data_IF_699916440080
#
_entry.id   IF_699916440080
#
_cell.length_a   1.000
_cell.length_b   1.000
_cell.length_c   1.000
_cell.angle_alpha   90.00
_cell.angle_beta   90.00
_cell.angle_gamma   90.00
#
_symmetry.space_group_name_H-M   'P 1'
#
loop_
_entity.id
_entity.type
_entity.pdbx_description
1 polymer ?
#
# COMPACT_ATOMS: atom_id res chain seq x y z
N UNK A 1 52.03 -2.62 24.71
CA UNK A 1 51.26 -1.47 25.92
C UNK A 1 50.45 -0.61 25.42
N UNK A 2 48.97 -0.47 25.56
CA UNK A 2 48.24 0.27 24.95
C UNK A 2 46.98 0.07 25.48
N UNK A 3 46.48 0.75 26.64
CA UNK A 3 45.54 1.14 27.08
C UNK A 3 45.12 2.12 27.92
N UNK A 4 44.61 3.32 27.30
CA UNK A 4 44.72 4.81 27.91
C UNK A 4 43.00 4.92 27.56
N UNK A 5 42.26 5.70 27.95
CA UNK A 5 41.37 6.61 27.61
C UNK A 5 40.02 5.44 27.51
N UNK A 6 39.29 5.15 28.49
CA UNK A 6 38.14 4.49 28.45
C UNK A 6 37.50 6.00 29.21
N UNK A 7 36.40 6.94 29.09
CA UNK A 7 35.76 8.16 29.93
C UNK A 7 34.84 7.45 30.62
N UNK A 8 35.23 7.82 31.49
CA UNK A 8 33.83 7.45 32.74
C UNK A 8 32.79 8.05 32.17
N UNK A 9 31.69 6.64 31.77
CA UNK A 9 30.42 7.03 30.86
C UNK A 9 29.50 7.66 31.99
N UNK A 10 29.05 9.04 31.86
CA UNK A 10 28.39 9.68 32.82
C UNK A 10 26.97 8.90 33.65
N UNK A 11 26.72 8.91 34.92
CA UNK A 11 26.23 8.48 35.34
C UNK A 11 24.58 8.41 35.15
N UNK A 12 23.59 7.79 34.75
CA UNK A 12 22.05 7.61 34.64
C UNK A 12 21.52 8.31 35.44
N UNK A 13 20.74 9.22 35.03
CA UNK A 13 19.84 9.96 36.05
C UNK A 13 18.94 8.94 36.91
N UNK A 14 19.08 8.53 38.32
CA UNK A 14 18.33 8.18 39.01
C UNK A 14 16.39 8.34 38.16
N UNK A 15 16.30 7.11 37.73
CA UNK A 15 14.50 7.13 37.22
C UNK A 15 13.66 7.11 38.92
N UNK A 16 13.09 8.20 39.15
CA UNK A 16 12.03 8.31 39.99
C UNK A 16 10.93 7.05 40.33
N UNK A 17 10.61 6.20 41.18
CA UNK A 17 9.52 5.12 41.50
C UNK A 17 8.06 6.08 41.04
N UNK A 18 7.68 5.48 40.16
CA UNK A 18 6.29 6.00 39.49
C UNK A 18 5.62 4.57 39.97
N UNK A 19 4.10 4.91 40.58
CA UNK A 19 3.27 4.51 41.14
C UNK A 19 2.50 2.81 39.74
N UNK A 20 2.59 2.03 39.71
CA UNK A 20 2.04 1.42 38.65
C UNK A 20 0.24 1.66 38.68
N UNK A 21 0.39 2.28 37.43
CA UNK A 21 -1.43 2.76 36.93
C UNK A 21 -2.21 2.01 35.86
N UNK A 22 -3.01 1.27 36.33
CA UNK A 22 -3.55 0.20 35.46
C UNK A 22 -4.70 1.00 34.71
N UNK A 23 -4.73 1.61 33.47
CA UNK A 23 -5.00 1.84 32.53
C UNK A 23 -6.25 1.58 32.35
N UNK A 24 -8.13 2.09 32.63
CA UNK A 24 -8.76 1.72 32.35
C UNK A 24 -9.57 1.61 31.00
N UNK A 25 -9.11 2.76 30.42
CA UNK A 25 -9.60 3.75 28.93
C UNK A 25 -8.30 3.51 27.74
N UNK A 26 -9.03 3.27 26.51
CA UNK A 26 -7.38 3.58 25.57
C UNK A 26 -6.75 4.93 26.03
N UNK A 27 -8.11 5.74 26.46
CA UNK A 27 -6.85 7.32 26.49
C UNK A 27 -6.20 7.39 27.80
N UNK A 28 -6.51 6.93 28.96
CA UNK A 28 -5.56 6.10 29.53
C UNK A 28 -4.54 5.80 29.58
N UNK A 29 -4.52 4.62 28.76
CA UNK A 29 -2.83 4.32 27.45
C UNK A 29 -2.16 5.17 26.95
N UNK A 30 -3.19 6.43 26.31
CA UNK A 30 -2.37 7.37 25.51
C UNK A 30 -1.83 8.34 26.55
N UNK A 31 -2.15 8.38 27.27
CA UNK A 31 -2.12 9.32 28.38
C UNK A 31 -0.49 9.02 29.39
N UNK A 32 -1.18 7.84 29.03
CA UNK A 32 0.79 7.55 30.32
C UNK A 32 2.03 7.32 29.35
N UNK A 33 1.87 7.10 27.89
CA UNK A 33 1.94 6.91 26.78
C UNK A 33 3.02 8.45 26.71
N UNK A 34 2.59 9.40 26.67
CA UNK A 34 2.35 10.97 26.70
C UNK A 34 3.31 11.38 27.66
N UNK A 35 2.74 10.75 28.91
CA UNK A 35 3.54 11.39 30.36
C UNK A 35 5.13 10.88 29.92
N UNK A 36 5.02 9.80 29.47
CA UNK A 36 6.38 9.00 29.46
C UNK A 36 7.57 9.58 28.59
N UNK A 37 6.75 9.61 27.42
CA UNK A 37 7.29 10.63 26.41
C UNK A 37 7.94 12.37 27.05
N UNK A 38 6.76 12.96 27.46
CA UNK A 38 7.10 14.30 28.27
C UNK A 38 7.91 14.21 29.21
N UNK A 39 8.18 13.41 29.83
CA UNK A 39 9.57 13.26 30.73
C UNK A 39 10.63 13.74 30.58
N UNK A 40 10.92 13.46 29.10
CA UNK A 40 12.41 13.97 28.57
C UNK A 40 11.96 14.06 27.27
N UNK A 41 11.71 15.44 27.15
CA UNK A 41 11.26 16.03 25.67
C UNK A 41 12.66 15.97 25.20
N UNK A 42 13.91 16.62 25.58
CA UNK A 42 15.41 15.96 24.44
C UNK A 42 15.25 15.11 23.80
N UNK A 43 14.85 14.38 24.41
CA UNK A 43 15.15 12.63 23.38
C UNK A 43 14.11 12.41 21.98
N UNK A 44 14.52 12.65 21.18
CA UNK A 44 13.77 12.06 20.04
C UNK A 44 12.95 10.84 19.97
N UNK A 45 12.07 10.57 19.69
CA UNK A 45 10.65 9.70 19.93
C UNK A 45 10.92 8.77 18.75
N UNK A 46 11.20 7.43 18.89
CA UNK A 46 11.96 6.36 18.37
C UNK A 46 10.16 5.60 17.49
N UNK A 47 10.30 6.68 16.08
CA UNK A 47 9.62 6.09 15.32
C UNK A 47 10.37 4.88 14.90
N UNK A 48 9.21 3.44 15.07
CA UNK A 48 10.01 2.27 14.25
C UNK A 48 9.99 2.27 12.45
N UNK A 49 10.93 2.13 11.86
CA UNK A 49 11.26 2.35 10.67
C UNK A 49 10.46 0.95 10.06
N UNK A 50 10.01 0.86 8.83
CA UNK A 50 9.19 -0.73 8.24
C UNK A 50 9.86 -1.34 9.04
N UNK A 51 9.14 -2.25 9.08
CA UNK A 51 9.72 -3.81 9.31
C UNK A 51 10.10 -4.64 8.53
N UNK A 52 11.57 -5.13 8.64
CA UNK A 52 12.37 -5.65 7.49
C UNK A 52 12.21 -7.52 7.45
N UNK A 53 11.17 -7.58 6.44
CA UNK A 53 10.98 -9.08 6.07
C UNK A 53 12.18 -9.61 6.88
N UNK A 54 11.69 -10.95 6.94
CA UNK A 54 12.88 -12.05 7.34
C UNK A 54 13.28 -12.40 5.74
N UNK A 55 14.57 -12.13 5.64
CA UNK A 55 15.17 -12.89 4.85
C UNK A 55 16.14 -14.28 5.06
N UNK A 56 16.31 -15.21 4.37
CA UNK A 56 17.13 -16.28 4.08
C UNK A 56 18.53 -15.70 4.27
N UNK A 57 19.56 -16.16 5.04
CA UNK A 57 20.48 -15.76 5.89
C UNK A 57 21.75 -16.00 4.08
N UNK A 58 22.56 -15.57 3.61
CA UNK A 58 23.34 -16.00 2.13
C UNK A 58 24.28 -16.95 2.85
N UNK A 59 24.45 -17.69 1.76
CA UNK A 59 25.65 -18.32 2.09
C UNK A 59 26.98 -18.06 2.74
N UNK A 60 27.41 -18.67 3.55
CA UNK A 60 28.93 -18.43 3.51
C UNK A 60 29.96 -18.48 2.75
N UNK A 61 30.73 -17.56 2.46
CA UNK A 61 31.53 -17.44 0.71
C UNK A 61 32.48 -18.66 1.16
N UNK A 62 33.16 -18.74 2.27
CA UNK A 62 34.45 -19.70 2.09
C UNK A 62 33.75 -20.78 3.51
N UNK A 63 34.02 -22.09 4.00
CA UNK A 63 33.80 -22.86 4.55
C UNK A 63 35.31 -23.37 5.15
N UNK A 64 35.49 -23.40 6.36
CA UNK A 64 36.85 -23.39 6.48
C UNK A 64 37.97 -24.86 6.96
N UNK A 65 36.35 -25.58 7.83
CA UNK A 65 36.18 -26.55 8.79
C UNK A 65 35.93 -27.91 7.71
N UNK A 66 36.42 -28.09 6.09
CA UNK A 66 35.82 -28.67 5.33
C UNK A 66 36.52 -29.79 6.00
N UNK A 67 36.54 -31.08 5.81
CA UNK A 67 37.49 -32.40 6.08
C UNK A 67 37.47 -33.14 5.04
N UNK A 68 38.59 -33.67 4.39
CA UNK A 68 38.64 -34.39 3.64
C UNK A 68 37.67 -35.38 2.58
N UNK A 69 37.52 -35.07 1.37
CA UNK A 69 36.57 -36.03 0.70
C UNK A 69 36.35 -37.81 1.03
N UNK A 70 37.54 -38.01 1.55
CA UNK A 70 37.41 -39.45 1.63
C UNK A 70 37.34 -39.91 2.87
N UNK A 71 37.28 -38.61 3.84
CA UNK A 71 37.54 -38.78 5.06
C UNK A 71 35.41 -39.55 5.86
N UNK A 72 35.68 -40.38 6.86
CA UNK A 72 34.60 -41.38 7.32
C UNK A 72 33.58 -40.23 8.20
N UNK A 73 32.44 -40.57 8.59
CA UNK A 73 31.64 -39.71 9.24
C UNK A 73 32.19 -39.58 10.60
N UNK A 74 32.08 -38.18 10.67
CA UNK A 74 32.72 -38.37 12.06
C UNK A 74 31.16 -37.56 12.95
N UNK A 75 31.56 -37.39 14.28
CA UNK A 75 30.19 -37.43 15.31
C UNK A 75 29.65 -36.17 14.97
N UNK A 76 30.12 -35.08 14.79
CA UNK A 76 29.58 -34.04 14.06
C UNK A 76 29.09 -33.78 12.87
N UNK A 77 28.97 -34.58 12.21
CA UNK A 77 28.30 -34.40 10.35
C UNK A 77 26.50 -34.60 10.68
N UNK A 78 26.32 -35.47 11.33
CA UNK A 78 25.25 -35.21 11.87
C UNK A 78 23.86 -33.65 11.56
N UNK A 79 24.85 -33.14 12.92
CA UNK A 79 24.37 -32.11 13.04
C UNK A 79 24.72 -31.02 12.18
N UNK A 80 25.90 -30.96 11.26
CA UNK A 80 25.77 -30.29 10.34
C UNK A 80 25.40 -30.36 9.02
N UNK A 81 24.75 -31.74 8.88
CA UNK A 81 23.42 -32.02 8.32
C UNK A 81 22.18 -31.62 8.56
N UNK A 82 21.96 -31.61 9.93
CA UNK A 82 20.48 -30.89 10.60
C UNK A 82 20.43 -29.80 10.11
N UNK A 83 21.29 -28.75 10.67
CA UNK A 83 21.53 -27.03 10.29
C UNK A 83 21.28 -26.94 8.98
N UNK A 84 22.33 -27.84 8.09
CA UNK A 84 22.32 -27.20 6.73
C UNK A 84 20.89 -27.37 5.95
N UNK A 85 19.92 -29.00 6.19
CA UNK A 85 18.76 -28.75 6.16
C UNK A 85 17.83 -28.09 6.48
N UNK A 86 17.39 -28.03 7.58
CA UNK A 86 16.66 -26.64 8.38
C UNK A 86 16.98 -25.32 7.24
N UNK A 87 18.19 -25.31 7.22
CA UNK A 87 18.63 -23.29 6.19
C UNK A 87 17.87 -23.70 5.00
N UNK A 88 18.16 -25.30 4.35
CA UNK A 88 17.73 -25.14 2.68
C UNK A 88 16.21 -25.22 3.02
N UNK A 89 15.32 -25.64 3.46
CA UNK A 89 14.13 -25.68 3.35
C UNK A 89 13.72 -24.59 4.39
N UNK A 90 13.79 -24.10 5.02
CA UNK A 90 13.45 -22.45 5.44
C UNK A 90 13.80 -21.49 4.22
N UNK A 91 14.97 -21.40 3.50
CA UNK A 91 15.25 -20.55 2.16
C UNK A 91 14.25 -21.31 1.19
N UNK A 92 13.94 -22.31 0.67
CA UNK A 92 12.89 -23.19 -0.36
C UNK A 92 11.48 -22.56 0.16
N UNK A 93 10.63 -22.66 1.05
CA UNK A 93 10.20 -22.05 1.89
C UNK A 93 9.49 -20.62 1.61
N UNK A 94 10.67 -19.72 2.26
CA UNK A 94 10.90 -18.70 1.54
C UNK A 94 10.63 -18.00 0.18
N UNK A 95 11.54 -18.83 -0.85
CA UNK A 95 11.45 -18.50 -1.98
C UNK A 95 9.46 -18.83 -2.95
N UNK A 96 9.36 -19.81 -2.31
CA UNK A 96 7.85 -20.84 -2.66
C UNK A 96 6.78 -19.64 -2.13
N UNK A 97 6.93 -19.24 -0.99
CA UNK A 97 6.39 -17.92 -0.64
C UNK A 97 5.89 -16.75 -1.13
N UNK A 98 7.21 -16.15 -1.54
CA UNK A 98 7.83 -15.15 -2.18
C UNK A 98 7.13 -14.84 -3.25
N UNK A 99 7.35 -16.36 -4.25
CA UNK A 99 6.54 -16.62 -5.21
C UNK A 99 5.57 -16.27 -5.83
N UNK A 100 4.55 -17.10 -4.71
CA UNK A 100 3.20 -16.92 -4.64
C UNK A 100 2.51 -15.53 -4.16
N UNK A 101 3.15 -14.77 -3.29
CA UNK A 101 2.81 -13.63 -3.05
C UNK A 101 3.02 -12.77 -4.28
N UNK A 102 3.93 -12.94 -5.24
CA UNK A 102 4.47 -12.18 -6.02
C UNK A 102 3.46 -11.95 -7.33
N UNK A 103 2.99 -13.74 -7.60
CA UNK A 103 1.66 -13.72 -8.42
C UNK A 103 0.95 -13.36 -7.96
N UNK A 104 0.11 -13.31 -6.64
CA UNK A 104 -1.06 -13.36 -6.67
C UNK A 104 -1.18 -11.66 -6.72
N UNK A 105 -0.54 -11.30 -6.37
CA UNK A 105 -0.21 -9.39 -6.32
C UNK A 105 -0.31 -8.90 -7.55
N UNK A 106 0.58 -9.44 -8.64
CA UNK A 106 0.49 -9.20 -9.59
C UNK A 106 -1.03 -9.35 -10.64
N UNK A 107 -2.04 -11.01 -10.46
CA UNK A 107 -3.40 -10.53 -10.85
C UNK A 107 -4.40 -9.88 -10.15
N UNK A 108 -4.03 -9.50 -8.75
CA UNK A 108 -4.86 -8.58 -8.35
C UNK A 108 -4.96 -6.62 -8.34
N UNK A 109 -3.59 -6.73 -9.08
CA UNK A 109 -3.10 -5.68 -10.01
C UNK A 109 -3.68 -5.31 -11.65
N UNK A 110 -2.98 -6.85 -12.24
CA UNK A 110 -4.20 -6.51 -13.02
C UNK A 110 -5.28 -6.59 -13.24
N UNK A 111 -6.88 -7.32 -12.38
CA UNK A 111 -7.77 -6.94 -12.12
C UNK A 111 -8.61 -5.73 -11.91
N UNK A 112 -7.61 -5.15 -10.80
CA UNK A 112 -7.33 -3.46 -10.47
C UNK A 112 -7.78 -2.85 -11.76
N UNK A 113 -6.72 -3.05 -12.88
CA UNK A 113 -6.60 -2.28 -14.34
C UNK A 113 -7.69 -2.53 -14.81
N UNK A 114 -8.26 -3.96 -14.92
CA UNK A 114 -9.41 -4.09 -15.63
C UNK A 114 -10.49 -3.44 -15.06
N UNK A 115 -10.67 -3.79 -14.08
CA UNK A 115 -12.07 -2.96 -13.37
C UNK A 115 -11.68 -1.59 -13.73
N UNK A 116 -10.75 -0.93 -13.43
CA UNK A 116 -10.79 0.90 -14.00
C UNK A 116 -10.93 1.05 -15.76
N UNK A 117 -10.29 0.12 -16.03
CA UNK A 117 -10.75 0.31 -17.79
C UNK A 117 -12.27 0.36 -18.01
N UNK A 118 -12.62 -0.45 -17.59
CA UNK A 118 -14.17 -1.10 -17.63
C UNK A 118 -15.25 0.34 -17.69
N UNK A 119 -14.27 0.67 -16.37
CA UNK A 119 -15.26 1.61 -15.92
C UNK A 119 -14.90 3.04 -16.50
N UNK A 120 -13.98 3.28 -16.75
CA UNK A 120 -13.64 4.42 -17.58
C UNK A 120 -14.43 4.31 -19.04
N UNK A 121 -14.38 3.45 -19.56
CA UNK A 121 -14.90 2.94 -21.03
C UNK A 121 -16.02 2.80 -20.83
N UNK A 122 -17.40 2.66 -20.05
CA UNK A 122 -18.42 2.38 -19.49
C UNK A 122 -18.74 4.20 -19.21
N UNK A 123 -17.71 4.89 -18.70
CA UNK A 123 -18.31 6.31 -18.32
C UNK A 123 -18.18 7.30 -19.08
N UNK A 124 -16.77 7.30 -19.76
CA UNK A 124 -16.49 7.76 -21.43
C UNK A 124 -17.54 7.62 -22.83
N UNK A 125 -18.47 6.58 -22.77
CA UNK A 125 -19.50 6.17 -23.47
C UNK A 125 -20.55 6.89 -22.99
N UNK A 126 -21.04 7.01 -21.54
CA UNK A 126 -22.05 8.22 -20.92
C UNK A 126 -21.59 9.49 -21.10
N UNK A 127 -20.38 9.73 -21.13
CA UNK A 127 -20.28 11.41 -21.17
C UNK A 127 -20.52 11.77 -22.59
N UNK A 128 -19.55 10.60 -23.45
CA UNK A 128 -20.14 11.44 -24.99
C UNK A 128 -21.51 11.01 -25.60
N UNK A 129 -22.32 10.48 -25.31
CA UNK A 129 -23.88 10.77 -24.81
C UNK A 129 -24.35 11.96 -24.29
N UNK A 130 -23.87 12.43 -23.51
CA UNK A 130 -24.16 13.74 -22.45
C UNK A 130 -23.74 15.04 -23.32
N UNK A 131 -22.72 14.56 -24.05
CA UNK A 131 -21.48 15.66 -24.66
C UNK A 131 -22.84 16.05 -25.70
N UNK A 132 -22.80 15.28 -26.54
CA UNK A 132 -23.16 15.06 -28.35
C UNK A 132 -24.73 15.31 -27.46
N UNK A 133 -25.57 15.23 -27.13
CA UNK A 133 -27.04 16.01 -26.40
C UNK A 133 -26.77 17.39 -26.17
N UNK A 134 -25.74 18.00 -25.17
CA UNK A 134 -25.87 18.98 -24.88
C UNK A 134 -25.24 20.40 -25.89
N UNK A 135 -24.36 19.83 -27.37
CA UNK A 135 -24.34 20.43 -28.30
C UNK A 135 -25.20 20.18 -29.17
N UNK A 136 -26.87 19.46 -29.49
CA UNK A 136 -27.77 19.93 -29.82
C UNK A 136 -28.56 20.75 -28.88
N UNK A 137 -28.87 20.90 -27.97
CA UNK A 137 -29.39 21.39 -27.43
C UNK A 137 -28.86 23.05 -26.92
N UNK A 138 -27.76 23.52 -27.42
CA UNK A 138 -27.06 24.31 -27.54
C UNK A 138 -27.19 24.47 -29.00
N UNK A 139 -27.05 23.92 -30.04
CA UNK A 139 -27.52 24.16 -31.47
C UNK A 139 -28.68 25.05 -31.27
N UNK A 140 -29.48 24.10 -30.99
CA UNK A 140 -31.31 24.29 -30.85
C UNK A 140 -31.54 25.65 -30.22
N UNK A 141 -30.74 26.06 -29.21
CA UNK A 141 -31.21 27.28 -28.13
C UNK A 141 -30.32 28.33 -29.22
N UNK A 142 -29.42 28.16 -29.89
CA UNK A 142 -28.74 29.19 -30.85
C UNK A 142 -29.17 29.49 -31.94
N UNK A 143 -30.14 28.37 -32.44
CA UNK A 143 -31.01 29.12 -33.96
C UNK A 143 -32.38 29.45 -33.13
N UNK A 144 -32.63 28.91 -31.81
CA UNK A 144 -34.18 29.57 -31.43
C UNK A 144 -33.51 31.96 -31.37
N UNK A 145 -32.73 31.83 -30.46
CA UNK A 145 -32.44 32.98 -30.57
C UNK A 145 -31.65 33.80 -31.33
N UNK A 146 -31.55 33.26 -32.76
CA UNK A 146 -31.33 33.96 -34.00
C UNK A 146 -32.81 34.13 -34.73
N UNK A 147 -33.27 32.87 -34.59
CA UNK A 147 -34.71 33.15 -35.05
C UNK A 147 -35.42 34.40 -33.65
N UNK A 148 -35.64 34.10 -32.76
CA UNK A 148 -35.93 35.10 -31.92
C UNK A 148 -35.67 36.71 -32.21
N UNK A 149 -34.00 37.05 -32.75
CA UNK A 149 -33.67 37.81 -33.19
C UNK A 149 -34.18 38.44 -34.55
N UNK A 150 -34.66 37.36 -35.35
CA UNK A 150 -35.26 37.82 -36.54
C UNK A 150 -36.82 37.91 -36.83
N UNK A 151 -37.17 37.77 -35.86
CA UNK A 151 -38.96 37.66 -35.09
C UNK A 151 -39.39 39.01 -34.36
N UNK A 152 -38.58 40.19 -34.02
CA UNK A 152 -38.89 41.18 -33.92
C UNK A 152 -39.03 42.07 -35.16
N UNK A 153 -38.88 41.35 -36.53
CA UNK A 153 -40.08 41.66 -37.56
C UNK A 153 -41.42 40.85 -37.77
N UNK A 154 -41.56 39.73 -37.58
CA UNK A 154 -43.18 39.04 -37.75
C UNK A 154 -43.63 38.59 -37.13
N UNK A 155 -45.24 38.73 -36.21
CA UNK A 155 -45.93 38.17 -35.45
C UNK A 155 -46.58 36.66 -35.81
N UNK A 156 -46.86 35.88 -34.61
CA UNK A 156 -48.22 35.10 -34.64
C UNK A 156 -47.50 33.71 -35.09
N UNK A 157 -48.21 32.64 -33.73
CA UNK A 157 -48.01 31.17 -33.64
C UNK A 157 -48.59 30.12 -33.63
N UNK A 158 -48.22 28.65 -33.67
CA UNK A 158 -48.88 27.76 -33.50
C UNK A 158 -48.12 26.38 -34.27
N UNK A 159 -48.74 24.69 -33.63
CA UNK A 159 -47.90 23.89 -32.74
C UNK A 159 -47.60 23.01 -33.96
N UNK A 160 -47.24 22.26 -33.84
CA UNK A 160 -46.21 20.35 -33.71
C UNK A 160 -45.19 19.55 -33.49
N UNK A 161 -45.15 18.74 -33.49
CA UNK A 161 -45.23 17.33 -32.81
C UNK A 161 -45.01 16.66 -32.79
N UNK A 162 -44.51 15.36 -31.67
CA UNK A 162 -44.24 14.72 -31.14
C UNK A 162 -42.35 14.31 -31.95
N UNK A 163 -41.71 13.66 -31.18
CA UNK A 163 -40.86 12.03 -31.71
C UNK A 163 -40.05 11.77 -30.22
N UNK A 164 -40.88 10.73 -29.87
CA UNK A 164 -40.79 10.00 -28.44
C UNK A 164 -39.75 8.82 -28.83
N UNK A 165 -38.56 9.08 -28.35
CA UNK A 165 -37.52 7.79 -28.76
C UNK A 165 -37.08 7.14 -27.22
N UNK A 166 -38.24 6.24 -26.78
CA UNK A 166 -37.69 5.57 -25.82
C UNK A 166 -36.44 4.12 -26.57
N UNK A 167 -35.07 4.07 -26.29
CA UNK A 167 -34.42 2.89 -26.12
C UNK A 167 -33.70 2.92 -24.65
N UNK A 168 -34.35 1.54 -24.42
CA UNK A 168 -34.05 1.11 -23.11
C UNK A 168 -33.11 -0.02 -23.70
N UNK A 169 -31.82 -0.17 -23.24
CA UNK A 169 -30.74 -0.87 -23.52
C UNK A 169 -30.26 -1.88 -22.33
N UNK A 170 -30.71 -2.60 -22.13
CA UNK A 170 -30.79 -3.59 -21.12
C UNK A 170 -29.60 -4.82 -21.21
N UNK A 171 -28.93 -5.15 -19.85
CA UNK A 171 -27.46 -6.42 -19.78
C UNK A 171 -26.61 -5.77 -20.25
#
# INVERSE_FOLDING_TARGET
>A
MAAENAVPKPARPKKEPQPLIIPKNATDEQRLKLERLMRNPDKPATIPERLKEWSPRSAPEFVRDVMGSSAGAGSGEFHVYRHLRRREYQRQEFMDSMSDKQKLDEDFQRKLLQNKILQEEKTAKRRLKRQKLKEKMMAKKAKKDEKDTNKDADNSPEPSDDDKSEEEDKS
#
